data_IF_458003216236
#
_entry.id   IF_458003216236
#
_cell.length_a   1.000
_cell.length_b   1.000
_cell.length_c   1.000
_cell.angle_alpha   90.00
_cell.angle_beta   90.00
_cell.angle_gamma   90.00
#
_symmetry.space_group_name_H-M   'P 1'
#
loop_
_entity.id
_entity.type
_entity.pdbx_description
1 polymer ?
#
# COMPACT_ATOMS: atom_id res chain seq x y z
N UNK A 1 18.97 -26.72 -10.56
CA UNK A 1 17.48 -27.22 -10.24
C UNK A 1 17.64 -27.13 -8.77
N UNK A 2 16.98 -26.94 -7.79
CA UNK A 2 16.73 -26.28 -5.97
C UNK A 2 16.45 -28.45 -5.54
N UNK A 3 17.83 -28.60 -4.49
CA UNK A 3 17.29 -30.03 -4.32
C UNK A 3 16.80 -30.15 -3.61
N UNK A 4 15.33 -31.33 -3.40
CA UNK A 4 13.68 -31.36 -2.53
C UNK A 4 14.73 -31.74 -1.09
N UNK A 5 15.34 -32.14 -0.87
CA UNK A 5 16.15 -32.04 0.29
C UNK A 5 16.97 -30.77 1.15
N UNK A 6 16.91 -29.69 0.73
CA UNK A 6 17.10 -28.51 1.33
C UNK A 6 16.83 -27.44 0.57
N UNK A 7 15.29 -27.10 1.24
CA UNK A 7 14.14 -26.21 0.88
C UNK A 7 14.99 -25.07 1.32
N UNK A 8 14.82 -24.15 0.33
CA UNK A 8 15.45 -22.81 0.44
C UNK A 8 14.38 -21.83 1.86
N UNK A 9 15.02 -22.08 2.85
CA UNK A 9 14.00 -21.41 4.52
C UNK A 9 14.02 -20.33 3.69
N UNK A 10 15.38 -19.27 3.21
CA UNK A 10 14.69 -17.34 3.30
C UNK A 10 14.36 -17.25 1.81
N UNK A 11 13.14 -17.30 1.86
CA UNK A 11 12.44 -16.68 0.44
C UNK A 11 12.16 -15.67 0.00
N UNK A 12 12.80 -14.57 1.17
CA UNK A 12 12.92 -13.23 1.09
C UNK A 12 14.64 -12.89 0.40
N UNK A 13 15.38 -13.72 0.17
CA UNK A 13 17.21 -13.74 -0.15
C UNK A 13 17.08 -12.60 -1.36
N UNK A 14 16.08 -13.12 -2.36
CA UNK A 14 16.30 -11.95 -3.39
C UNK A 14 16.08 -10.32 -3.29
N UNK A 15 14.48 -10.49 -2.38
CA UNK A 15 14.30 -8.72 -2.00
C UNK A 15 15.36 -8.18 -0.93
N UNK A 16 15.93 -9.10 -0.10
CA UNK A 16 17.10 -8.31 0.81
C UNK A 16 18.53 -8.11 -0.38
N UNK A 17 18.68 -8.75 -1.42
CA UNK A 17 19.74 -8.34 -1.99
C UNK A 17 19.64 -7.34 -2.87
N UNK A 18 18.52 -6.98 -3.25
CA UNK A 18 17.53 -6.08 -3.69
C UNK A 18 17.96 -4.67 -3.13
N UNK A 19 17.29 -5.04 -2.29
CA UNK A 19 17.33 -3.78 -0.86
C UNK A 19 18.79 -3.36 -0.71
N UNK A 20 19.64 -4.12 -0.42
CA UNK A 20 20.74 -3.78 -0.51
C UNK A 20 22.01 -3.41 -1.42
N UNK A 21 22.03 -3.57 -2.91
CA UNK A 21 22.20 -3.29 -3.62
C UNK A 21 21.05 -1.90 -3.94
N UNK A 22 20.30 -1.50 -3.61
CA UNK A 22 19.35 -0.25 -3.89
C UNK A 22 19.68 0.55 -2.58
N UNK A 23 20.71 0.47 -1.24
CA UNK A 23 21.18 1.11 -0.62
C UNK A 23 22.38 1.70 -0.74
N UNK A 24 23.44 0.66 -1.59
CA UNK A 24 24.88 1.33 -1.97
C UNK A 24 24.42 1.82 -3.29
N UNK A 25 23.58 1.88 -4.08
CA UNK A 25 23.08 2.54 -5.38
C UNK A 25 23.43 3.70 -5.52
N UNK A 26 23.92 4.94 -5.91
CA UNK A 26 23.76 5.76 -6.06
C UNK A 26 23.70 5.95 -7.65
N UNK A 27 21.98 6.51 -8.09
CA UNK A 27 21.55 6.57 -9.49
C UNK A 27 21.97 7.76 -9.91
N UNK A 28 22.22 8.94 -9.15
CA UNK A 28 22.63 10.01 -9.77
C UNK A 28 24.24 9.92 -10.33
N UNK A 29 25.40 9.32 -9.38
CA UNK A 29 26.35 9.17 -10.17
C UNK A 29 26.26 8.50 -10.96
N UNK A 30 25.59 7.08 -10.74
CA UNK A 30 25.72 6.48 -12.43
C UNK A 30 25.41 6.97 -13.53
N UNK A 31 24.51 7.60 -13.57
CA UNK A 31 23.58 8.54 -14.73
C UNK A 31 24.61 9.27 -14.74
N UNK A 32 25.17 10.44 -14.34
CA UNK A 32 26.19 11.19 -14.10
C UNK A 32 27.48 10.25 -15.36
N UNK A 33 27.67 9.06 -15.38
CA UNK A 33 29.03 8.59 -15.80
C UNK A 33 28.08 7.86 -17.00
N UNK A 34 26.90 7.57 -17.17
CA UNK A 34 26.34 6.86 -18.32
C UNK A 34 26.12 7.92 -19.45
N UNK A 35 25.75 9.27 -18.93
CA UNK A 35 25.58 10.51 -19.72
C UNK A 35 26.86 10.93 -20.48
N UNK A 36 28.03 10.80 -19.59
CA UNK A 36 29.53 11.42 -19.92
C UNK A 36 29.77 10.20 -21.08
N UNK A 37 29.64 9.14 -21.01
CA UNK A 37 29.74 8.30 -22.20
C UNK A 37 28.51 8.25 -23.40
N UNK A 38 27.71 8.80 -22.58
CA UNK A 38 26.73 8.76 -24.82
C UNK A 38 26.50 10.15 -25.25
N UNK A 39 27.08 11.18 -23.96
CA UNK A 39 27.45 12.46 -25.17
C UNK A 39 27.84 12.97 -26.65
N UNK A 40 28.67 12.26 -26.31
CA UNK A 40 29.05 12.02 -28.05
C UNK A 40 28.69 11.65 -29.07
N UNK A 41 27.51 10.51 -28.85
CA UNK A 41 26.60 9.91 -29.30
C UNK A 41 25.05 11.08 -29.40
N UNK A 42 24.71 12.15 -28.73
CA UNK A 42 23.68 12.65 -28.50
C UNK A 42 23.94 13.35 -29.94
N UNK A 43 22.99 13.98 -30.58
CA UNK A 43 22.85 15.02 -31.45
C UNK A 43 22.34 16.38 -31.19
N UNK A 44 21.05 16.25 -30.19
CA UNK A 44 20.00 17.05 -29.96
C UNK A 44 20.50 17.49 -28.72
N UNK A 45 21.36 18.13 -27.90
CA UNK A 45 21.39 18.54 -26.88
C UNK A 45 21.08 19.52 -26.37
N UNK A 46 20.12 20.78 -26.93
CA UNK A 46 20.22 21.64 -26.81
C UNK A 46 18.21 21.59 -26.46
N UNK A 47 17.91 20.47 -26.99
CA UNK A 47 16.40 20.35 -27.02
C UNK A 47 15.92 19.28 -25.92
N UNK A 48 15.78 19.65 -24.90
CA UNK A 48 14.95 18.54 -23.45
C UNK A 48 13.98 18.55 -23.54
N UNK A 49 12.83 17.63 -22.88
CA UNK A 49 11.52 17.21 -23.05
C UNK A 49 11.41 17.05 -21.80
N UNK A 50 11.09 17.93 -20.75
CA UNK A 50 10.92 16.90 -19.22
C UNK A 50 9.49 16.91 -18.97
N UNK A 51 8.96 15.59 -18.65
CA UNK A 51 7.82 14.82 -18.59
C UNK A 51 7.75 14.20 -16.80
N UNK A 52 6.31 14.25 -16.46
CA UNK A 52 6.46 14.10 -15.08
C UNK A 52 6.13 12.63 -15.50
N UNK A 53 6.50 11.52 -15.10
CA UNK A 53 5.86 10.12 -15.25
C UNK A 53 5.68 9.20 -14.50
N UNK A 54 4.60 8.14 -14.43
CA UNK A 54 4.70 7.54 -13.31
C UNK A 54 5.45 6.32 -13.59
N UNK A 55 5.69 5.60 -12.75
CA UNK A 55 6.66 4.30 -12.76
C UNK A 55 5.16 3.33 -12.06
N UNK A 56 5.07 2.62 -12.56
CA UNK A 56 3.51 1.64 -12.27
C UNK A 56 3.76 0.89 -11.15
N UNK A 57 3.80 1.07 -9.90
CA UNK A 57 3.65 0.19 -8.84
C UNK A 57 2.92 -0.99 -9.08
N UNK A 58 3.51 -2.49 -9.48
CA UNK A 58 2.97 -3.64 -9.19
C UNK A 58 2.07 -3.50 -8.11
N UNK A 59 0.67 -3.12 -8.35
CA UNK A 59 -0.25 -3.69 -7.01
C UNK A 59 -1.37 -3.43 -7.75
N UNK A 60 -2.31 -4.27 -7.12
CA UNK A 60 -3.46 -4.70 -7.61
C UNK A 60 -4.59 -3.04 -7.70
N UNK A 61 -5.70 -3.20 -8.98
CA UNK A 61 -6.45 -1.72 -8.61
C UNK A 61 -6.88 -1.81 -7.10
N UNK A 62 -7.32 -0.48 -6.44
CA UNK A 62 -7.76 -0.57 -5.31
C UNK A 62 -9.58 -0.39 -5.56
N UNK A 63 -10.16 -1.79 -4.78
CA UNK A 63 -11.33 -1.02 -4.23
C UNK A 63 -12.12 -0.75 -3.07
N UNK A 64 -12.94 -0.03 -2.50
CA UNK A 64 -13.04 0.44 -1.70
C UNK A 64 -13.31 -0.32 -0.29
N UNK A 65 -13.97 -1.79 -1.02
CA UNK A 65 -14.93 -3.03 -0.27
C UNK A 65 -13.50 -4.29 -0.44
N UNK A 66 -12.52 -4.21 -0.94
CA UNK A 66 -11.22 -4.70 -0.97
C UNK A 66 -10.10 -4.42 0.23
N UNK A 67 -9.98 -2.98 0.53
CA UNK A 67 -9.21 -2.35 0.83
C UNK A 67 -9.95 -2.39 2.35
N UNK A 68 -10.72 -2.75 2.80
CA UNK A 68 -11.53 -2.31 3.64
C UNK A 68 -11.64 -4.41 4.21
N UNK A 69 -11.98 -4.99 3.54
CA UNK A 69 -11.69 -6.37 4.02
C UNK A 69 -10.03 -6.84 4.34
N UNK A 70 -9.03 -6.09 3.47
CA UNK A 70 -7.67 -6.91 3.98
C UNK A 70 -7.53 -6.02 5.22
N UNK A 71 -7.93 -4.78 5.69
CA UNK A 71 -7.82 -4.24 7.17
C UNK A 71 -8.35 -5.53 8.13
N UNK A 72 -9.65 -5.21 8.10
CA UNK A 72 -10.40 -5.98 9.31
C UNK A 72 -9.78 -7.74 9.29
N UNK A 73 -9.24 -8.63 8.11
CA UNK A 73 -8.80 -9.30 8.16
C UNK A 73 -7.60 -9.76 8.87
N UNK A 74 -6.36 -8.62 8.63
CA UNK A 74 -5.51 -8.64 9.04
C UNK A 74 -5.53 -8.02 10.55
N UNK A 75 -6.21 -7.08 10.81
CA UNK A 75 -6.60 -6.83 12.47
C UNK A 75 -6.77 -7.78 12.80
N UNK A 76 -8.20 -8.71 12.72
CA UNK A 76 -8.84 -9.66 12.99
C UNK A 76 -7.66 -11.19 13.61
N UNK A 77 -6.83 -11.39 12.66
CA UNK A 77 -5.74 -12.49 12.68
C UNK A 77 -5.13 -12.01 13.69
N UNK A 78 -4.49 -10.99 13.79
CA UNK A 78 -3.59 -10.24 14.71
C UNK A 78 -4.11 -10.64 16.43
N UNK A 79 -5.70 -10.03 16.42
CA UNK A 79 -6.61 -10.37 17.58
C UNK A 79 -6.30 -11.68 17.58
N UNK A 80 -6.82 -12.68 17.23
CA UNK A 80 -6.63 -14.05 17.59
C UNK A 80 -5.01 -14.65 17.47
N UNK A 81 -3.84 -13.84 17.18
CA UNK A 81 -2.64 -14.45 18.02
C UNK A 81 -2.22 -13.85 19.28
N UNK A 82 -3.08 -12.66 19.25
CA UNK A 82 -2.78 -12.31 20.80
C UNK A 82 -3.01 -12.91 21.58
N UNK A 83 -4.37 -13.17 21.65
CA UNK A 83 -5.52 -14.17 22.45
C UNK A 83 -5.17 -15.20 22.25
N UNK A 84 -4.57 -16.04 21.68
CA UNK A 84 -3.51 -17.49 21.89
C UNK A 84 -2.48 -16.97 22.04
N UNK A 85 -1.26 -16.32 22.49
CA UNK A 85 -0.64 -15.84 22.90
C UNK A 85 -0.17 -15.76 24.85
N UNK A 86 -1.36 -15.04 25.06
CA UNK A 86 -1.81 -14.49 26.15
C UNK A 86 -2.85 -15.51 26.89
N UNK A 87 -3.53 -16.67 25.91
CA UNK A 87 -4.30 -17.63 27.02
C UNK A 87 -5.71 -17.07 27.08
N UNK A 88 -5.96 -16.06 26.42
CA UNK A 88 -7.50 -15.32 26.83
C UNK A 88 -8.46 -15.96 26.01
N UNK A 89 -10.05 -15.37 26.30
CA UNK A 89 -10.62 -15.86 25.67
C UNK A 89 -10.79 -14.63 24.36
N UNK A 90 -10.96 -15.22 23.07
CA UNK A 90 -11.33 -14.12 22.10
C UNK A 90 -12.37 -13.52 22.22
N UNK A 91 -12.70 -12.06 22.31
CA UNK A 91 -13.63 -11.10 22.50
C UNK A 91 -14.85 -11.15 20.94
N UNK A 92 -16.00 -11.93 21.38
CA UNK A 92 -17.04 -11.75 20.40
C UNK A 92 -17.24 -11.16 19.27
N UNK A 93 -17.02 -11.25 17.98
CA UNK A 93 -17.50 -10.17 16.63
C UNK A 93 -18.29 -10.63 16.05
N UNK A 94 -18.75 -10.61 14.95
CA UNK A 94 -19.15 -11.04 13.48
C UNK A 94 -18.17 -10.76 12.50
N UNK A 95 -17.21 -11.25 12.91
CA UNK A 95 -16.11 -11.64 11.67
C UNK A 95 -16.51 -12.54 10.46
N UNK A 96 -16.73 -13.50 11.71
CA UNK A 96 -17.22 -15.01 10.35
C UNK A 96 -18.50 -14.76 9.73
N UNK A 97 -19.65 -13.84 9.95
CA UNK A 97 -21.47 -14.07 9.18
C UNK A 97 -20.16 -12.60 8.43
N UNK A 98 -19.39 -11.89 8.47
CA UNK A 98 -19.66 -11.20 7.39
C UNK A 98 -18.67 -11.36 6.50
N UNK A 99 -17.61 -12.25 7.15
CA UNK A 99 -16.55 -12.80 6.04
C UNK A 99 -17.52 -13.54 4.73
N UNK A 100 -18.49 -14.62 5.39
CA UNK A 100 -19.39 -15.40 4.33
C UNK A 100 -20.04 -14.58 3.32
N UNK A 101 -20.60 -12.88 3.82
CA UNK A 101 -21.19 -11.94 3.06
C UNK A 101 -20.07 -11.76 2.03
N UNK A 102 -18.45 -11.65 2.41
CA UNK A 102 -18.24 -10.70 1.46
C UNK A 102 -17.54 -11.59 0.70
N UNK A 103 -17.51 -13.10 0.43
CA UNK A 103 -17.25 -13.97 -0.32
C UNK A 103 -18.37 -14.35 -1.37
N UNK A 104 -19.41 -14.17 -0.99
CA UNK A 104 -20.89 -14.50 -1.48
C UNK A 104 -20.96 -13.07 -2.12
N UNK A 105 -20.30 -11.88 -1.72
CA UNK A 105 -20.31 -11.10 -2.93
C UNK A 105 -19.24 -10.92 -3.53
N UNK A 106 -18.34 -11.26 -3.54
CA UNK A 106 -16.83 -11.47 -3.84
C UNK A 106 -16.99 -12.33 -5.36
N UNK A 107 -18.01 -13.34 -5.06
CA UNK A 107 -18.33 -14.45 -6.26
C UNK A 107 -19.41 -14.15 -7.35
N UNK A 108 -20.40 -12.96 -6.98
CA UNK A 108 -21.13 -12.27 -8.17
C UNK A 108 -20.24 -11.58 -9.04
N UNK A 109 -20.94 -11.76 -10.42
CA UNK A 109 -20.62 -11.09 -11.45
C UNK A 109 -21.12 -9.52 -12.09
N UNK A 110 -22.58 -9.63 -11.30
CA UNK A 110 -22.97 -8.07 -11.26
C UNK A 110 -23.42 -7.51 -9.97
N UNK A 111 -22.59 -6.43 -9.35
CA UNK A 111 -22.80 -5.98 -7.79
C UNK A 111 -24.05 -4.97 -7.43
N UNK A 112 -25.06 -5.47 -6.61
CA UNK A 112 -26.27 -4.25 -6.62
C UNK A 112 -25.42 -3.15 -5.36
N UNK A 113 -25.98 -1.72 -6.13
CA UNK A 113 -25.46 -0.87 -5.20
C UNK A 113 -25.92 -0.78 -3.71
N UNK A 114 -26.89 -0.68 -3.50
CA UNK A 114 -27.45 -0.52 -2.06
C UNK A 114 -27.10 -2.12 -1.46
N UNK A 115 -27.32 -3.46 -1.93
CA UNK A 115 -26.49 -4.06 -1.43
C UNK A 115 -24.69 -3.98 -1.22
N UNK A 116 -23.82 -3.43 -1.72
CA UNK A 116 -22.57 -2.80 -1.66
C UNK A 116 -22.76 -1.73 -0.72
N UNK A 117 -23.69 -0.75 -0.52
CA UNK A 117 -23.50 0.11 0.48
C UNK A 117 -24.18 -0.73 1.93
N UNK A 118 -24.70 -1.39 1.91
CA UNK A 118 -25.06 -2.36 3.17
C UNK A 118 -24.05 -3.11 3.77
N UNK A 119 -23.17 -3.80 3.03
CA UNK A 119 -22.05 -4.85 3.33
C UNK A 119 -21.17 -3.74 3.51
N UNK A 120 -20.80 -2.53 3.13
CA UNK A 120 -19.50 -1.24 3.18
C UNK A 120 -19.91 -1.38 4.72
N UNK A 121 -21.38 -0.72 4.97
CA UNK A 121 -21.76 -0.58 6.67
C UNK A 121 -21.07 -1.25 7.69
N UNK A 122 -21.69 -2.55 7.32
CA UNK A 122 -21.10 -3.81 8.23
C UNK A 122 -19.68 -3.97 8.22
N UNK A 123 -18.71 -3.80 7.02
CA UNK A 123 -17.11 -3.72 6.94
C UNK A 123 -17.10 -2.60 8.40
N UNK A 124 -17.94 -1.41 8.01
CA UNK A 124 -17.38 -0.35 8.43
C UNK A 124 -17.06 -0.55 10.47
N UNK A 125 -18.47 -0.87 10.65
CA UNK A 125 -18.40 -1.18 11.86
C UNK A 125 -18.06 -2.49 12.13
N UNK A 126 -17.29 -3.60 11.87
CA UNK A 126 -16.35 -4.90 12.30
C UNK A 126 -15.48 -3.68 12.34
N UNK A 127 -14.78 -3.36 11.32
CA UNK A 127 -13.27 -2.80 11.95
C UNK A 127 -13.42 -1.78 12.93
N UNK A 128 -14.24 -1.27 13.19
CA UNK A 128 -14.45 -0.20 14.24
C UNK A 128 -14.33 -1.18 15.67
N UNK A 129 -15.28 -2.06 15.63
CA UNK A 129 -15.27 -3.19 17.01
C UNK A 129 -13.84 -3.72 17.02
N UNK A 130 -13.50 -4.18 16.45
CA UNK A 130 -12.27 -4.80 15.95
C UNK A 130 -10.84 -3.78 16.80
N UNK A 131 -11.28 -2.87 16.46
CA UNK A 131 -9.80 -1.67 16.78
C UNK A 131 -10.27 -1.93 18.33
N UNK A 132 -11.58 -1.10 18.44
CA UNK A 132 -11.67 -1.07 19.90
C UNK A 132 -11.27 -2.91 20.74
N UNK A 133 -11.55 -3.44 20.20
CA UNK A 133 -11.57 -5.10 20.81
C UNK A 133 -9.67 -4.91 21.40
N UNK A 134 -8.88 -4.81 20.09
CA UNK A 134 -7.36 -4.98 19.83
C UNK A 134 -7.06 -3.74 20.96
N UNK A 135 -7.74 -2.50 21.29
CA UNK A 135 -7.28 -1.49 22.23
C UNK A 135 -7.65 -2.04 23.53
N UNK A 136 -8.47 -2.53 23.98
CA UNK A 136 -9.36 -3.18 25.18
C UNK A 136 -7.54 -4.35 25.73
N UNK A 137 -7.52 -5.07 24.62
CA UNK A 137 -6.90 -6.49 24.95
C UNK A 137 -4.90 -5.77 25.20
N UNK A 138 -4.73 -4.88 24.29
CA UNK A 138 -3.49 -3.76 24.91
C UNK A 138 -3.46 -2.63 26.26
N UNK A 139 -4.47 -2.39 26.19
CA UNK A 139 -4.70 -1.76 27.71
C UNK A 139 -4.56 -2.66 29.18
N UNK A 140 -5.11 -4.26 29.00
CA UNK A 140 -5.06 -5.08 30.21
C UNK A 140 -3.68 -5.82 29.71
N UNK A 141 -3.27 -6.28 28.63
CA UNK A 141 -1.95 -7.19 28.43
C UNK A 141 -0.91 -6.51 27.94
N UNK A 142 -0.52 -5.43 27.68
CA UNK A 142 0.15 -4.02 26.50
C UNK A 142 1.54 -4.62 26.96
N UNK A 143 1.84 -4.85 28.40
CA UNK A 143 3.42 -5.29 28.88
C UNK A 143 3.50 -6.90 28.82
N UNK A 144 2.99 -7.33 28.54
CA UNK A 144 3.13 -8.61 28.43
C UNK A 144 3.14 -9.09 26.38
N UNK A 145 2.75 -7.87 25.53
CA UNK A 145 3.03 -7.80 24.24
C UNK A 145 4.04 -7.12 23.37
N UNK A 146 4.93 -7.65 23.02
CA UNK A 146 5.86 -6.82 21.98
C UNK A 146 5.46 -6.91 20.42
N UNK A 147 5.55 -5.25 20.34
CA UNK A 147 4.93 -4.97 18.53
C UNK A 147 6.61 -4.61 18.03
N UNK A 148 6.21 -4.95 16.78
CA UNK A 148 7.18 -4.23 15.91
C UNK A 148 6.67 -2.73 15.37
N UNK A 149 7.73 -1.84 14.82
CA UNK A 149 7.44 -0.78 14.88
C UNK A 149 6.92 -0.95 13.15
N UNK A 150 6.41 -1.98 12.63
CA UNK A 150 5.74 -2.11 11.35
C UNK A 150 4.85 -2.05 11.30
N UNK A 151 4.24 -3.25 12.54
CA UNK A 151 3.04 -3.29 13.28
C UNK A 151 2.06 -2.12 13.91
N UNK A 152 2.88 -0.86 14.44
CA UNK A 152 2.15 0.05 15.31
C UNK A 152 2.10 0.77 13.99
N UNK A 153 3.16 1.20 13.14
CA UNK A 153 2.55 1.69 12.12
C UNK A 153 1.44 1.33 10.97
N UNK A 154 1.36 0.14 10.82
CA UNK A 154 -0.26 -0.33 10.34
C UNK A 154 -0.66 -0.04 10.83
N UNK A 155 -1.20 -0.49 12.41
CA UNK A 155 -2.60 -0.25 12.97
C UNK A 155 -2.26 1.69 12.91
N UNK A 156 -1.79 2.50 13.03
CA UNK A 156 -2.03 3.54 12.58
C UNK A 156 -2.58 4.09 11.44
N UNK A 157 -2.13 3.69 10.15
CA UNK A 157 -2.17 3.64 9.14
C UNK A 157 -3.95 3.08 9.46
N UNK A 158 -4.52 2.01 9.63
CA UNK A 158 -6.09 1.54 9.10
C UNK A 158 -6.68 2.69 10.18
N UNK A 159 -5.98 3.29 11.44
CA UNK A 159 -7.06 4.16 11.88
C UNK A 159 -7.66 5.42 10.88
N UNK A 160 -6.41 5.76 10.53
CA UNK A 160 -6.75 7.01 9.43
C UNK A 160 -7.78 6.19 8.79
N UNK A 161 -7.13 5.49 8.00
CA UNK A 161 -8.49 4.27 7.29
C UNK A 161 -9.57 4.19 7.90
N UNK A 162 -10.00 3.93 8.89
CA UNK A 162 -11.12 4.04 9.25
C UNK A 162 -11.87 5.47 9.42
N UNK A 163 -11.38 6.27 9.75
CA UNK A 163 -12.01 7.90 9.64
C UNK A 163 -12.20 8.14 7.95
N UNK A 164 -11.55 7.77 7.05
CA UNK A 164 -11.59 8.14 5.96
C UNK A 164 -12.70 7.03 4.97
N UNK A 165 -12.63 6.06 5.74
CA UNK A 165 -14.15 5.29 4.95
C UNK A 165 -15.14 5.78 5.60
N UNK A 166 -15.31 6.18 6.89
CA UNK A 166 -16.68 6.92 7.12
C UNK A 166 -16.85 7.79 6.83
N UNK A 167 -15.93 8.90 6.56
CA UNK A 167 -16.55 9.89 5.88
C UNK A 167 -16.43 9.87 4.64
N UNK A 168 -15.90 8.94 3.47
CA UNK A 168 -16.49 8.59 2.35
C UNK A 168 -17.79 8.20 2.02
N UNK A 169 -18.09 6.98 3.27
CA UNK A 169 -19.73 6.93 3.17
C UNK A 169 -20.46 7.42 3.59
N UNK A 170 -20.55 9.05 4.39
CA UNK A 170 -21.43 10.05 4.55
C UNK A 170 -21.20 10.61 2.72
N UNK A 171 -20.31 10.67 2.00
CA UNK A 171 -20.55 10.96 0.86
C UNK A 171 -19.36 12.22 0.35
N UNK A 172 -18.45 12.92 1.76
CA UNK A 172 -17.63 13.73 1.77
C UNK A 172 -16.32 13.12 0.76
N UNK A 173 -15.46 14.58 0.05
CA UNK A 173 -14.38 14.10 -0.74
C UNK A 173 -13.12 14.14 0.24
N UNK A 174 -12.25 13.32 -0.16
CA UNK A 174 -10.95 13.07 0.89
C UNK A 174 -9.70 12.76 -0.32
N UNK A 175 -8.64 14.04 -0.14
CA UNK A 175 -7.45 14.51 -0.86
C UNK A 175 -6.63 13.08 -0.46
N UNK A 176 -6.62 13.16 0.48
CA UNK A 176 -5.54 12.25 1.18
C UNK A 176 -5.89 10.66 1.29
N UNK A 177 -6.30 10.19 0.17
CA UNK A 177 -6.88 8.81 0.34
C UNK A 177 -6.17 7.65 -0.02
N UNK A 178 -5.96 6.87 1.58
CA UNK A 178 -5.00 5.69 1.30
C UNK A 178 -5.69 4.73 0.60
N UNK A 179 -4.95 4.20 -0.47
CA UNK A 179 -5.44 3.47 -1.16
C UNK A 179 -4.78 1.91 -0.87
N UNK A 180 -3.28 1.54 -0.12
CA UNK A 180 -2.85 0.46 -0.16
C UNK A 180 -2.37 0.43 1.35
N UNK A 181 -2.33 -0.44 2.33
CA UNK A 181 -1.65 -0.62 3.68
C UNK A 181 -0.17 -0.97 3.86
N UNK A 182 -0.03 -1.81 2.60
CA UNK A 182 1.59 -1.87 2.68
C UNK A 182 2.00 -0.91 2.01
N UNK A 183 1.51 -0.24 1.00
CA UNK A 183 2.29 1.13 0.29
C UNK A 183 1.07 2.37 0.78
N UNK A 184 0.95 2.62 1.99
CA UNK A 184 0.64 3.97 2.58
C UNK A 184 0.81 5.15 2.20
N UNK A 185 2.56 5.35 1.16
CA UNK A 185 2.87 6.60 0.75
C UNK A 185 2.41 6.39 -0.47
N UNK A 186 1.85 5.59 -1.39
CA UNK A 186 1.11 5.72 -2.82
C UNK A 186 0.09 6.49 -3.02
N UNK A 187 0.09 7.54 -3.95
CA UNK A 187 -1.20 8.21 -3.70
C UNK A 187 -1.59 7.94 -4.94
N UNK A 188 -2.90 7.81 -5.34
CA UNK A 188 -3.91 7.88 -6.61
C UNK A 188 -3.47 8.97 -7.63
N UNK A 189 -2.89 9.05 -8.63
CA UNK A 189 -2.74 9.86 -9.62
C UNK A 189 -3.93 10.21 -10.64
N UNK A 190 -4.42 11.22 -11.39
CA UNK A 190 -5.22 11.25 -11.73
C UNK A 190 -4.87 11.76 -13.42
N UNK A 191 -4.91 10.98 -14.35
CA UNK A 191 -4.11 11.20 -15.44
C UNK A 191 -5.03 11.38 -16.36
N UNK A 192 -6.11 11.37 -16.79
CA UNK A 192 -6.97 12.00 -18.08
C UNK A 192 -6.75 10.86 -19.11
N UNK A 193 -6.28 9.35 -19.07
CA UNK A 193 -5.76 8.52 -20.00
C UNK A 193 -7.12 7.75 -20.15
N UNK A 194 -7.40 7.64 -21.41
CA UNK A 194 -8.47 6.71 -22.49
C UNK A 194 -9.11 5.65 -21.48
N UNK A 195 -8.11 4.82 -21.53
CA UNK A 195 -8.02 3.39 -21.16
C UNK A 195 -7.66 3.50 -18.97
N UNK A 196 -6.93 4.51 -18.36
CA UNK A 196 -6.97 4.16 -17.06
C UNK A 196 -6.84 5.38 -16.47
N UNK A 197 -8.14 5.90 -16.04
CA UNK A 197 -8.08 7.28 -15.68
C UNK A 197 -7.15 7.92 -14.04
N UNK A 198 -6.98 6.72 -13.88
CA UNK A 198 -6.06 6.80 -12.45
C UNK A 198 -4.58 5.48 -12.26
N UNK A 199 -3.50 6.45 -12.00
CA UNK A 199 -2.34 5.23 -11.97
C UNK A 199 -2.21 5.43 -10.46
N UNK A 200 -1.45 4.30 -10.41
CA UNK A 200 -0.60 4.02 -8.77
C UNK A 200 0.83 3.79 -9.06
N UNK A 201 1.67 4.77 -8.25
CA UNK A 201 2.91 4.85 -8.88
C UNK A 201 3.80 5.55 -8.01
N UNK A 202 5.29 5.22 -8.22
CA UNK A 202 6.06 6.60 -7.64
C UNK A 202 6.35 7.64 -9.07
N UNK A 203 5.61 8.75 -8.67
CA UNK A 203 5.90 9.71 -9.53
C UNK A 203 7.47 10.34 -9.51
N UNK A 204 8.16 10.50 -11.08
CA UNK A 204 9.62 10.55 -11.00
C UNK A 204 9.88 11.94 -12.66
N UNK A 205 10.34 12.71 -11.96
CA UNK A 205 10.35 13.72 -13.29
C UNK A 205 11.45 12.98 -14.01
N UNK A 206 10.97 12.85 -15.39
CA UNK A 206 11.80 12.30 -16.49
C UNK A 206 12.45 13.27 -17.43
N UNK A 207 13.77 13.25 -17.10
CA UNK A 207 14.21 14.25 -18.54
C UNK A 207 14.34 13.32 -19.99
N UNK A 208 13.93 13.93 -21.01
CA UNK A 208 14.25 13.32 -22.55
C UNK A 208 15.09 13.70 -22.70
N UNK A 209 16.29 13.83 -23.39
CA UNK A 209 17.30 14.13 -24.40
C UNK A 209 17.37 13.56 -25.40
N UNK A 210 17.36 13.80 -26.75
CA UNK A 210 17.63 12.66 -28.01
C UNK A 210 17.53 11.60 -27.99
N UNK A 211 15.83 11.08 -26.99
CA UNK A 211 15.30 9.90 -26.86
C UNK A 211 16.06 8.91 -25.54
N UNK A 212 16.70 9.39 -25.10
CA UNK A 212 17.38 8.90 -23.61
C UNK A 212 16.99 9.73 -22.36
N UNK A 213 16.06 8.39 -21.65
CA UNK A 213 15.21 9.31 -20.55
C UNK A 213 15.89 9.07 -19.51
N UNK A 214 16.61 10.40 -18.83
CA UNK A 214 17.16 9.92 -17.05
C UNK A 214 16.01 10.57 -15.96
N UNK A 215 16.37 10.60 -14.68
CA UNK A 215 15.32 10.04 -14.09
C UNK A 215 16.24 11.37 -12.99
N UNK A 216 15.23 12.42 -12.69
CA UNK A 216 16.10 13.71 -11.65
C UNK A 216 15.70 13.57 -10.52
N UNK A 217 14.48 12.75 -9.69
CA UNK A 217 14.32 12.58 -8.84
C UNK A 217 12.70 11.85 -8.54
N UNK A 218 13.16 11.15 -7.45
CA UNK A 218 11.77 9.79 -7.30
C UNK A 218 11.31 10.74 -5.95
N UNK A 219 10.10 11.62 -6.83
CA UNK A 219 9.47 12.32 -5.42
C UNK A 219 8.81 11.28 -3.99
N UNK A 220 8.79 10.05 -4.44
CA UNK A 220 8.14 9.22 -3.12
C UNK A 220 9.18 8.85 -2.10
N UNK A 221 10.29 9.39 -2.20
CA UNK A 221 11.41 8.97 -1.14
C UNK A 221 11.97 9.40 0.53
N UNK A 222 10.97 10.87 0.36
CA UNK A 222 10.79 11.76 1.76
C UNK A 222 10.58 12.66 1.51
N UNK A 223 10.54 13.73 0.25
CA UNK A 223 10.27 14.66 -0.06
C UNK A 223 8.85 15.62 0.29
N UNK A 224 7.72 15.54 0.68
CA UNK A 224 6.52 16.11 0.87
C UNK A 224 7.10 17.15 2.07
N UNK A 225 8.46 18.33 2.29
CA UNK A 225 8.38 18.89 2.62
C UNK A 225 9.28 20.19 1.73
N UNK A 226 8.64 20.89 1.60
CA UNK A 226 9.02 22.36 0.75
C UNK A 226 8.77 22.15 -0.84
N UNK A 227 8.04 22.16 -1.43
CA UNK A 227 7.46 22.98 -2.49
C UNK A 227 6.09 23.51 -2.56
N UNK A 228 6.30 24.72 -1.99
CA UNK A 228 5.35 25.84 -2.25
C UNK A 228 5.35 26.28 -3.76
#
# INVERSE_FOLDING_TARGET
>A
MIAPSCPITNYKIISAVRNEIASRLDIDFLQGILASHWKPYLENLHVCMTDITCYESHMRFPTDMKLLWERIEWLYRHICQHCRDLGIRRPRNKYTDIAVSYLSYCKKRKRKVSRTRMLKCRMIRLLEKLIIQRDDIHREYGSSLTYTQDYQKRLSIIRKVLVQEKELFEGRKISDRIVCIDRYYVRPIVRGKETKSVEFGAKVNNIQIDGISFIETSLSRHSMRAYV
#
